data_IF_654046433627
#
_entry.id   IF_654046433627
#
_cell.length_a   1.000
_cell.length_b   1.000
_cell.length_c   1.000
_cell.angle_alpha   90.00
_cell.angle_beta   90.00
_cell.angle_gamma   90.00
#
_symmetry.space_group_name_H-M   'P 1'
#
loop_
_entity.id
_entity.type
_entity.pdbx_description
1 polymer ?
#
# COMPACT_ATOMS: atom_id res chain seq x y z
N UNK A 1 24.97 -24.45 10.63
CA UNK A 1 24.02 -23.63 11.90
C UNK A 1 23.01 -24.96 11.68
N UNK A 2 22.11 -25.45 13.05
CA UNK A 2 21.12 -26.63 12.68
C UNK A 2 19.91 -25.83 12.20
N UNK A 3 19.00 -26.62 11.34
CA UNK A 3 17.68 -26.44 10.53
C UNK A 3 16.71 -25.95 11.68
N UNK A 4 16.82 -26.48 13.36
CA UNK A 4 16.06 -25.97 13.93
C UNK A 4 16.44 -24.79 14.25
N UNK A 5 17.54 -24.17 14.52
CA UNK A 5 18.11 -22.78 14.88
C UNK A 5 17.47 -22.27 13.80
N UNK A 6 17.91 -22.35 12.70
CA UNK A 6 17.12 -21.49 11.49
C UNK A 6 16.02 -21.23 11.31
N UNK A 7 15.16 -22.24 11.04
CA UNK A 7 13.83 -22.17 11.82
C UNK A 7 12.94 -21.15 13.01
N UNK A 8 13.57 -21.36 14.24
CA UNK A 8 13.60 -20.61 14.87
C UNK A 8 14.05 -19.29 14.74
N UNK A 9 14.43 -18.88 13.92
CA UNK A 9 15.27 -17.72 13.90
C UNK A 9 14.62 -16.72 12.35
N UNK A 10 13.61 -17.80 11.74
CA UNK A 10 13.64 -17.14 10.28
C UNK A 10 11.97 -18.08 9.82
N UNK A 11 11.09 -18.27 10.74
CA UNK A 11 9.63 -18.45 10.54
C UNK A 11 9.04 -17.56 12.10
N UNK A 12 7.79 -17.08 11.46
CA UNK A 12 6.72 -16.41 12.64
C UNK A 12 6.48 -16.79 13.41
N UNK A 13 6.90 -17.55 14.73
CA UNK A 13 6.57 -18.62 15.37
C UNK A 13 6.08 -18.16 16.48
N UNK A 14 6.92 -17.24 16.97
CA UNK A 14 7.31 -16.77 18.20
C UNK A 14 5.72 -15.72 18.14
N UNK A 15 4.90 -15.75 19.26
CA UNK A 15 3.88 -14.93 19.38
C UNK A 15 4.18 -13.17 19.71
N UNK A 16 3.41 -12.16 18.47
CA UNK A 16 3.87 -11.09 18.69
C UNK A 16 3.84 -10.24 20.28
N UNK A 17 4.93 -9.51 20.35
CA UNK A 17 4.75 -8.87 21.32
C UNK A 17 5.90 -9.53 22.54
N UNK A 18 6.11 -11.06 22.36
CA UNK A 18 7.00 -11.96 23.45
C UNK A 18 8.75 -11.52 22.91
N UNK A 19 9.30 -11.77 24.30
CA UNK A 19 10.72 -11.41 24.26
C UNK A 19 10.98 -12.18 23.01
N UNK A 20 11.51 -13.21 22.55
CA UNK A 20 11.79 -14.05 21.70
C UNK A 20 11.43 -13.26 20.20
N UNK A 21 9.78 -12.69 19.98
CA UNK A 21 9.51 -12.25 18.88
C UNK A 21 10.03 -10.68 18.53
N UNK A 22 10.63 -10.26 19.58
CA UNK A 22 11.36 -8.87 19.93
C UNK A 22 12.85 -9.08 19.11
N UNK A 23 13.50 -10.39 19.67
CA UNK A 23 15.06 -10.64 19.12
C UNK A 23 14.81 -10.80 17.85
N UNK A 24 13.83 -11.92 17.23
CA UNK A 24 13.58 -12.47 15.70
C UNK A 24 13.63 -10.94 14.98
N UNK A 25 12.51 -10.08 15.59
CA UNK A 25 12.41 -8.39 14.26
C UNK A 25 13.50 -7.92 14.24
N UNK A 26 14.29 -7.43 15.81
CA UNK A 26 15.98 -6.91 15.47
C UNK A 26 16.74 -7.24 14.41
N UNK A 27 16.76 -8.59 14.62
CA UNK A 27 17.35 -9.20 13.25
C UNK A 27 16.89 -9.59 11.76
N UNK A 28 15.86 -9.13 11.65
CA UNK A 28 14.97 -9.35 10.61
C UNK A 28 13.95 -8.17 10.28
N UNK A 29 13.96 -6.96 10.09
CA UNK A 29 12.70 -5.63 9.89
C UNK A 29 11.63 -6.45 8.88
N UNK A 30 11.85 -7.47 7.96
CA UNK A 30 11.25 -7.58 6.77
C UNK A 30 9.56 -8.26 7.76
N UNK A 31 9.84 -9.10 8.66
CA UNK A 31 8.54 -9.48 9.50
C UNK A 31 7.35 -7.78 10.18
N UNK A 32 8.43 -6.43 10.17
CA UNK A 32 7.93 -5.36 10.69
C UNK A 32 6.95 -5.06 9.61
N UNK A 33 7.14 -4.93 8.16
CA UNK A 33 6.59 -4.42 7.45
C UNK A 33 5.27 -5.17 6.67
N UNK A 34 5.07 -6.32 7.31
CA UNK A 34 3.77 -6.94 7.14
C UNK A 34 2.36 -6.54 8.40
N UNK A 35 2.74 -6.11 9.41
CA UNK A 35 1.26 -5.53 10.02
C UNK A 35 0.97 -4.19 9.93
N UNK A 36 -0.57 -4.44 9.70
CA UNK A 36 -1.11 -3.56 9.23
C UNK A 36 -1.91 -3.68 8.03
N UNK A 37 -1.26 -4.46 7.64
CA UNK A 37 -1.66 -4.60 6.01
C UNK A 37 -3.63 -5.29 5.78
N UNK A 38 -3.38 -5.68 6.88
CA UNK A 38 -4.95 -6.22 6.97
C UNK A 38 -6.14 -4.75 6.54
N UNK A 39 -5.34 -4.53 8.43
CA UNK A 39 -6.48 -3.38 8.26
C UNK A 39 -6.06 -2.14 7.47
N UNK A 40 -5.01 -1.92 6.81
CA UNK A 40 -5.13 -1.42 5.31
C UNK A 40 -5.97 -1.29 4.22
N UNK A 41 -5.86 -2.61 4.04
CA UNK A 41 -6.79 -2.95 2.95
C UNK A 41 -8.29 -2.61 3.07
N UNK A 42 -8.39 -3.25 4.26
CA UNK A 42 -10.16 -2.26 5.47
C UNK A 42 -10.09 -1.11 5.07
N UNK A 43 -9.46 -0.39 5.05
CA UNK A 43 -9.53 1.17 5.45
C UNK A 43 -9.42 1.93 3.91
N UNK A 44 -8.54 0.93 2.64
CA UNK A 44 -8.99 1.22 1.50
C UNK A 44 -10.47 1.17 0.70
N UNK A 45 -11.12 -0.08 1.63
CA UNK A 45 -12.05 -0.52 1.06
C UNK A 45 -13.18 0.51 1.82
N UNK A 46 -12.91 1.23 3.17
CA UNK A 46 -13.80 1.75 3.42
C UNK A 46 -13.91 3.24 2.75
N UNK A 47 -13.03 3.61 2.82
CA UNK A 47 -12.84 4.78 1.77
C UNK A 47 -13.49 4.63 0.42
N UNK A 48 -13.95 3.71 -0.26
CA UNK A 48 -14.35 3.59 -1.77
C UNK A 48 -15.49 3.26 -1.85
N UNK A 49 -16.15 2.75 0.24
CA UNK A 49 -17.56 2.45 0.10
C UNK A 49 -18.33 3.95 0.48
N UNK A 50 -17.88 4.70 1.13
CA UNK A 50 -18.31 6.23 1.53
C UNK A 50 -18.25 7.03 0.70
N UNK A 51 -17.71 6.72 -1.15
CA UNK A 51 -17.69 7.77 -2.07
C UNK A 51 -19.03 7.66 -2.26
N UNK A 52 -19.30 8.82 -3.09
CA UNK A 52 -20.57 9.14 -4.17
C UNK A 52 -20.72 7.77 -5.08
N UNK A 53 -21.84 7.38 -5.46
CA UNK A 53 -21.84 6.41 -6.74
C UNK A 53 -21.04 6.80 -8.25
N UNK A 54 -20.92 8.10 -8.74
CA UNK A 54 -20.00 8.28 -9.66
C UNK A 54 -18.54 8.56 -9.08
N UNK A 55 -18.59 8.55 -8.18
CA UNK A 55 -16.64 8.46 -7.81
C UNK A 55 -16.37 7.31 -7.96
N UNK A 56 -17.59 6.60 -7.14
CA UNK A 56 -17.01 4.85 -6.60
C UNK A 56 -16.60 4.30 -8.16
N UNK A 57 -17.26 4.67 -9.36
CA UNK A 57 -17.54 3.50 -10.16
C UNK A 57 -16.05 4.24 -11.12
N UNK A 58 -15.75 5.64 -10.83
CA UNK A 58 -14.15 6.00 -11.10
C UNK A 58 -12.65 5.54 -10.08
N UNK A 59 -13.65 5.10 -9.28
CA UNK A 59 -11.94 4.67 -8.17
C UNK A 59 -11.08 3.51 -8.75
N UNK A 60 -10.20 4.48 -8.16
CA UNK A 60 -8.72 3.28 -8.92
C UNK A 60 -7.66 3.31 -7.58
N UNK A 61 -6.69 2.51 -7.32
CA UNK A 61 -6.02 2.31 -6.20
C UNK A 61 -4.25 2.54 -6.81
N UNK A 62 -3.29 3.76 -6.32
CA UNK A 62 -2.45 3.60 -6.50
C UNK A 62 -1.28 3.36 -5.42
N UNK A 63 -0.45 2.39 -5.50
CA UNK A 63 0.26 2.41 -4.78
C UNK A 63 1.93 2.88 -4.63
N UNK A 64 2.88 3.63 -3.60
CA UNK A 64 3.71 3.62 -4.16
C UNK A 64 4.86 2.95 -4.28
N UNK A 65 5.18 1.66 -3.26
CA UNK A 65 6.16 0.39 -3.12
C UNK A 65 5.40 -0.54 -3.18
N UNK A 66 5.89 -1.40 -3.50
CA UNK A 66 5.78 -3.02 -3.76
C UNK A 66 5.42 -3.61 -2.25
N UNK A 67 5.37 -3.05 -1.29
CA UNK A 67 4.89 -3.73 -0.07
C UNK A 67 3.10 -3.45 0.08
N UNK A 68 3.18 -2.56 0.06
CA UNK A 68 1.89 -1.54 0.11
C UNK A 68 0.83 -2.07 -1.33
N UNK A 69 1.15 -2.52 -2.29
CA UNK A 69 0.85 -2.90 -3.55
C UNK A 69 0.73 -4.31 -3.15
N UNK A 70 1.48 -5.12 -2.40
CA UNK A 70 1.30 -6.55 -2.00
C UNK A 70 -0.02 -6.64 -1.05
N UNK A 71 0.36 -6.24 -0.13
CA UNK A 71 -0.79 -5.92 0.61
C UNK A 71 -2.03 -6.01 0.41
N UNK A 72 -2.33 -4.61 -0.24
CA UNK A 72 -3.22 -4.31 -1.33
C UNK A 72 -4.42 -5.64 -1.96
N UNK A 73 -3.24 -6.05 -2.57
CA UNK A 73 -3.21 -6.90 -3.78
C UNK A 73 -3.81 -8.13 -3.35
N UNK A 74 -3.37 -8.52 -1.83
CA UNK A 74 -3.59 -10.12 -0.65
C UNK A 74 -4.82 -9.42 -0.30
N UNK A 75 -5.30 -8.84 0.55
CA UNK A 75 -6.17 -8.86 1.54
C UNK A 75 -7.33 -7.86 1.22
N UNK A 76 -6.84 -7.01 -0.45
CA UNK A 76 -8.06 -6.09 -0.61
C UNK A 76 -8.92 -7.27 -1.79
N UNK A 77 -9.20 -8.49 -1.84
CA UNK A 77 -9.32 -9.06 -2.76
C UNK A 77 -11.08 -9.91 -2.37
N UNK A 78 -11.04 -10.03 -0.39
CA UNK A 78 -11.95 -10.22 0.12
C UNK A 78 -12.87 -8.67 0.13
N UNK A 79 -12.46 -7.45 -0.34
CA UNK A 79 -13.29 -6.51 0.12
C UNK A 79 -13.80 -6.10 -1.68
N UNK A 80 -13.14 -7.05 -2.75
CA UNK A 80 -13.54 -6.94 -4.19
C UNK A 80 -12.89 -5.23 -4.35
N UNK A 81 -11.79 -4.67 -4.01
CA UNK A 81 -10.69 -3.73 -4.86
C UNK A 81 -10.68 -4.02 -5.84
N UNK A 82 -10.16 -3.25 -6.54
CA UNK A 82 -10.03 -2.43 -8.31
C UNK A 82 -8.64 -2.91 -8.19
N UNK A 83 -8.11 -3.11 -9.39
CA UNK A 83 -6.34 -3.98 -9.51
C UNK A 83 -6.05 -2.39 -8.90
N UNK A 84 -4.82 -2.80 -8.61
CA UNK A 84 -3.79 -2.33 -7.56
C UNK A 84 -2.64 -1.67 -9.05
N UNK A 85 -2.80 -0.56 -8.87
CA UNK A 85 -1.84 -0.30 -9.74
C UNK A 85 -0.17 0.06 -9.37
N UNK A 86 0.66 -0.61 -9.72
CA UNK A 86 2.32 0.03 -8.96
C UNK A 86 3.03 0.16 -10.10
N UNK A 87 3.82 1.21 -9.64
CA UNK A 87 5.29 1.63 -10.57
C UNK A 87 6.45 0.53 -10.49
N UNK A 88 6.85 -0.01 -9.36
CA UNK A 88 7.77 -0.38 -8.75
C UNK A 88 8.04 -1.50 -9.16
N UNK A 89 8.92 -2.14 -9.32
CA UNK A 89 9.74 -3.78 -9.66
C UNK A 89 8.19 -4.29 -10.50
N UNK A 90 8.25 -5.27 -10.39
CA UNK A 90 7.31 -6.42 -11.43
C UNK A 90 6.06 -5.88 -11.09
N UNK A 91 5.71 -5.17 -10.09
CA UNK A 91 4.39 -4.46 -10.34
C UNK A 91 3.73 -3.65 -11.83
N UNK A 92 5.12 -3.24 -11.98
CA UNK A 92 5.14 -1.99 -13.38
C UNK A 92 4.34 -3.34 -14.59
N UNK A 93 5.08 -4.37 -14.51
CA UNK A 93 4.56 -5.41 -16.14
C UNK A 93 3.04 -5.63 -15.94
N UNK A 94 2.48 -5.24 -14.98
CA UNK A 94 0.71 -5.35 -14.82
C UNK A 94 0.17 -4.81 -15.36
N UNK A 95 1.19 -3.22 -15.34
CA UNK A 95 0.29 -2.13 -16.20
C UNK A 95 -1.30 -1.37 -15.08
N UNK A 96 -1.31 -0.50 -15.37
CA UNK A 96 -2.42 0.23 -14.96
C UNK A 96 -3.84 -0.11 -15.32
N UNK A 97 -5.31 -0.21 -14.66
CA UNK A 97 -6.12 0.01 -14.66
C UNK A 97 -6.70 0.04 -16.46
N UNK A 98 -7.55 -0.46 -16.94
CA UNK A 98 -8.24 -0.03 -18.68
C UNK A 98 -8.96 0.65 -18.25
N UNK A 99 -9.80 0.93 -17.03
CA UNK A 99 -10.58 1.63 -17.33
C UNK A 99 -10.71 3.21 -17.02
N UNK A 100 -9.27 3.27 -16.57
CA UNK A 100 -8.62 4.87 -16.56
C UNK A 100 -9.20 5.77 -15.62
N UNK A 101 -9.11 4.69 -13.92
CA UNK A 101 -10.08 6.01 -13.26
C UNK A 101 -9.36 7.25 -12.58
N UNK A 102 -10.02 8.21 -12.46
CA UNK A 102 -10.49 9.63 -12.05
C UNK A 102 -9.86 9.93 -10.68
N UNK A 103 -10.39 8.90 -9.81
CA UNK A 103 -10.84 8.94 -8.33
C UNK A 103 -9.45 7.98 -7.51
N UNK A 104 -8.75 8.50 -6.94
CA UNK A 104 -7.15 7.56 -7.06
C UNK A 104 -6.93 7.35 -5.55
N UNK A 105 -7.10 6.25 -4.83
CA UNK A 105 -6.89 6.10 -3.66
C UNK A 105 -4.82 6.23 -3.64
N UNK A 106 -4.37 7.09 -3.45
CA UNK A 106 -3.25 7.34 -3.17
C UNK A 106 -2.52 6.43 -1.95
N UNK A 107 -1.23 5.75 -1.98
CA UNK A 107 -0.56 4.94 -0.64
C UNK A 107 0.81 5.32 -1.39
N UNK A 108 1.61 5.64 -0.29
CA UNK A 108 2.99 5.71 0.09
C UNK A 108 3.85 6.86 -1.05
N UNK A 109 2.92 7.71 -0.84
CA UNK A 109 3.26 9.07 -1.75
C UNK A 109 3.42 10.28 -0.98
N UNK A 110 4.31 11.19 -1.21
CA UNK A 110 4.47 12.25 -1.02
C UNK A 110 3.22 13.80 -1.18
N UNK A 111 2.71 13.96 -0.68
CA UNK A 111 1.69 14.98 -1.06
C UNK A 111 2.20 16.02 -2.33
N UNK A 112 3.60 16.37 -2.41
CA UNK A 112 4.03 17.49 -3.31
C UNK A 112 3.96 16.43 -4.84
N UNK A 113 4.81 15.55 -4.52
CA UNK A 113 4.57 14.53 -6.13
C UNK A 113 3.26 14.51 -6.50
N UNK A 114 1.96 13.86 -5.58
CA UNK A 114 0.80 13.91 -5.87
C UNK A 114 -0.10 15.19 -6.78
N UNK A 115 0.21 16.14 -5.95
CA UNK A 115 0.05 17.89 -6.50
C UNK A 115 0.60 18.15 -7.71
N UNK A 116 1.44 16.99 -8.40
CA UNK A 116 1.97 18.05 -9.24
C UNK A 116 1.03 16.89 -10.75
N UNK A 117 0.47 15.99 -10.30
CA UNK A 117 -0.78 15.40 -11.14
C UNK A 117 -2.09 15.21 -10.82
N UNK A 118 -2.20 15.70 -9.62
CA UNK A 118 -3.99 15.69 -9.49
C UNK A 118 -4.07 16.91 -9.42
N UNK A 119 -5.34 17.60 -9.66
CA UNK A 119 -6.06 18.85 -9.01
C UNK A 119 -6.76 19.19 -7.55
N UNK A 120 -6.99 17.62 -7.46
CA UNK A 120 -7.25 17.68 -5.42
C UNK A 120 -6.27 16.54 -5.18
N UNK A 121 -6.10 16.61 -4.15
CA UNK A 121 -4.85 15.77 -3.18
C UNK A 121 -5.64 16.14 -1.53
N UNK A 122 -6.43 15.51 -1.03
CA UNK A 122 -7.33 15.73 -0.04
C UNK A 122 -6.42 14.16 1.35
N UNK A 123 -6.00 14.08 2.34
CA UNK A 123 -5.91 13.15 3.52
C UNK A 123 -6.70 12.82 3.85
N UNK A 124 -7.22 11.21 3.51
CA UNK A 124 -8.82 10.64 3.93
C UNK A 124 -7.86 9.54 4.91
N UNK A 125 -7.55 8.89 5.50
CA UNK A 125 -6.61 8.01 6.46
C UNK A 125 -5.27 8.13 6.59
N UNK A 126 -4.87 7.61 7.35
CA UNK A 126 -3.61 7.57 7.86
C UNK A 126 -3.14 5.87 7.90
N UNK A 127 -2.10 5.38 7.49
CA UNK A 127 -1.62 4.14 8.16
C UNK A 127 -1.60 3.73 9.39
N UNK A 128 -2.11 2.54 9.53
CA UNK A 128 -1.80 2.31 10.72
C UNK A 128 -1.35 1.23 11.57
N UNK A 129 -0.97 0.73 12.21
CA UNK A 129 -1.00 -0.92 12.98
C UNK A 129 -1.42 -0.84 14.35
N UNK A 130 -2.31 -1.75 14.50
CA UNK A 130 -2.86 -2.62 16.13
C UNK A 130 -2.13 -2.40 17.10
N UNK A 131 -0.49 -2.59 16.77
CA UNK A 131 0.48 -3.04 17.61
C UNK A 131 1.68 -1.75 17.99
N UNK A 132 1.39 -0.75 17.19
CA UNK A 132 2.50 0.64 17.51
C UNK A 132 3.46 0.31 16.74
N UNK A 133 3.96 -0.63 16.01
CA UNK A 133 5.27 -0.71 15.23
C UNK A 133 5.76 0.32 14.28
N UNK A 134 6.85 0.41 14.62
CA UNK A 134 7.50 1.45 13.45
C UNK A 134 7.66 0.50 12.09
N UNK A 135 6.89 0.83 11.18
CA UNK A 135 8.26 0.23 9.77
C UNK A 135 8.16 1.47 8.73
N UNK A 136 8.16 1.02 7.87
CA UNK A 136 8.01 1.54 5.83
C UNK A 136 6.91 2.59 6.45
N UNK A 137 5.62 1.99 6.33
CA UNK A 137 4.68 2.53 5.71
C UNK A 137 4.13 3.14 7.24
N UNK A 138 4.05 3.12 8.34
CA UNK A 138 3.72 3.89 9.41
C UNK A 138 5.18 4.65 9.82
N UNK A 139 6.80 4.86 8.69
CA UNK A 139 7.15 6.03 9.56
C UNK A 139 7.72 6.82 8.20
N UNK A 140 6.88 6.34 7.40
CA UNK A 140 7.31 7.29 5.97
C UNK A 140 6.00 7.15 5.59
N UNK A 141 5.52 8.95 4.35
CA UNK A 141 3.91 8.64 3.82
C UNK A 141 2.93 8.15 4.50
N UNK A 142 2.37 7.97 6.06
CA UNK A 142 1.61 7.44 6.31
C UNK A 142 0.54 8.04 5.88
N UNK A 143 0.46 9.34 5.64
CA UNK A 143 -0.96 10.20 5.00
C UNK A 143 -1.36 8.83 4.03
N UNK A 144 -2.95 8.58 3.91
CA UNK A 144 -3.65 8.36 2.64
C UNK A 144 -4.08 9.02 2.09
N UNK A 145 -3.88 9.78 0.40
CA UNK A 145 -4.17 10.74 -0.10
C UNK A 145 -5.73 10.19 -1.18
N UNK A 146 -6.75 10.47 -0.63
CA UNK A 146 -7.99 10.40 -1.91
C UNK A 146 -7.68 11.37 -3.23
N UNK A 147 -7.19 11.58 -3.97
CA UNK A 147 -7.16 12.22 -5.48
C UNK A 147 -8.31 12.29 -6.67
N UNK A 148 -8.16 13.53 -6.79
CA UNK A 148 -8.82 13.84 -7.88
C UNK A 148 -8.40 14.85 -9.02
N UNK A 149 -9.27 14.61 -10.46
CA UNK A 149 -8.59 15.46 -11.41
C UNK A 149 -7.83 15.09 -12.29
N UNK A 150 -7.52 13.83 -12.50
CA UNK A 150 -6.13 13.70 -12.94
C UNK A 150 -5.62 15.16 -13.95
N UNK A 151 -4.20 15.52 -14.32
CA UNK A 151 -3.85 16.32 -15.19
C UNK A 151 -3.19 15.58 -16.25
N UNK A 152 -3.38 14.30 -16.14
CA UNK A 152 -2.50 13.36 -17.03
C UNK A 152 -3.37 11.97 -17.66
N UNK A 153 -3.04 11.54 -19.03
CA UNK A 153 -3.08 10.38 -19.22
C UNK A 153 -2.63 8.96 -18.69
N UNK A 154 -3.54 8.30 -17.96
CA UNK A 154 -2.52 6.77 -17.54
C UNK A 154 -1.48 5.84 -18.35
N UNK A 155 -1.94 6.35 -19.67
CA UNK A 155 -0.85 6.01 -20.85
C UNK A 155 0.92 6.51 -20.67
N UNK A 156 0.53 8.06 -20.59
CA UNK A 156 2.05 8.60 -20.83
C UNK A 156 2.42 8.80 -19.34
N UNK A 157 1.56 8.44 -17.98
CA UNK A 157 2.04 8.54 -16.82
C UNK A 157 2.78 6.97 -16.80
N UNK A 158 2.19 6.09 -17.05
CA UNK A 158 2.95 4.74 -17.01
C UNK A 158 4.65 5.02 -17.42
N UNK A 159 4.35 5.06 -18.37
CA UNK A 159 6.02 5.69 -19.53
C UNK A 159 7.18 6.23 -18.55
N UNK A 160 6.48 6.79 -17.36
CA UNK A 160 7.48 7.91 -16.97
C UNK A 160 8.02 7.07 -15.45
N UNK A 161 6.84 6.75 -14.99
CA UNK A 161 6.48 6.11 -13.73
C UNK A 161 7.13 4.42 -12.96
N UNK A 162 8.22 4.18 -13.92
CA UNK A 162 8.87 2.71 -13.50
C UNK A 162 10.24 3.45 -12.88
N UNK A 163 9.50 2.30 -11.68
CA UNK A 163 10.41 2.43 -10.10
C UNK A 163 11.37 1.08 -9.94
N UNK A 164 12.44 0.85 -9.45
CA UNK A 164 13.09 -0.29 -8.98
C UNK A 164 13.48 0.00 -7.42
N UNK A 165 13.18 -0.54 -6.55
CA UNK A 165 12.67 -0.39 -4.71
C UNK A 165 13.00 -1.56 -4.23
#
# INVERSE_FOLDING_TARGET
MSAIATAALTLPLAPVGSRWFNVIVSLNDTYMEQFGWEEFAADAANVRDVLPEDERTAFGILAGNYGEAGALEYYGRQYGLPKIMCGTNSFYDRGYDEREPSVILAVGFNRAFLSQFFGSVEVVTYSRNAHGFMNEETTWHREIYLCRKPNFTWREFWKHHRSFG
#
